data_IF_932598102177
#
_entry.id   IF_932598102177
#
_cell.length_a   1.000
_cell.length_b   1.000
_cell.length_c   1.000
_cell.angle_alpha   90.00
_cell.angle_beta   90.00
_cell.angle_gamma   90.00
#
_symmetry.space_group_name_H-M   'P 1'
#
loop_
_entity.id
_entity.type
_entity.pdbx_description
1 polymer ?
#
# COMPACT_ATOMS: atom_id res chain seq x y z
N UNK A 1 23.12 -5.37 1.03
CA UNK A 1 22.11 -4.64 2.50
C UNK A 1 21.63 -3.66 2.18
N UNK A 2 20.20 -3.73 2.59
CA UNK A 2 19.21 -2.81 2.29
C UNK A 2 18.66 -3.41 1.06
N UNK A 3 17.62 -4.27 1.47
CA UNK A 3 16.53 -4.83 0.76
C UNK A 3 14.84 -4.37 1.42
N UNK A 4 14.17 -3.75 1.42
CA UNK A 4 13.41 -2.61 1.63
C UNK A 4 12.05 -3.41 1.03
N UNK A 5 11.81 -4.87 0.91
CA UNK A 5 10.96 -5.37 0.22
C UNK A 5 9.69 -5.86 0.77
N UNK A 6 9.01 -4.45 1.49
CA UNK A 6 7.47 -4.53 1.53
C UNK A 6 6.67 -5.17 -0.16
N UNK A 7 5.84 -5.70 -0.01
CA UNK A 7 5.17 -6.46 -1.10
C UNK A 7 4.23 -5.11 -1.96
N UNK A 8 4.51 -4.20 -1.13
CA UNK A 8 4.02 -2.41 -2.30
C UNK A 8 4.25 -1.24 -1.74
N UNK A 9 5.47 -0.67 -2.13
CA UNK A 9 5.30 0.39 -1.80
C UNK A 9 4.13 1.29 -2.21
N UNK A 10 3.96 2.43 -1.71
CA UNK A 10 2.40 3.28 -2.71
C UNK A 10 2.34 3.82 -3.94
N UNK A 11 3.85 3.46 -4.64
CA UNK A 11 4.32 3.22 -6.13
C UNK A 11 3.64 2.29 -6.69
N UNK A 12 3.95 1.20 -6.09
CA UNK A 12 3.39 -0.10 -7.31
C UNK A 12 1.81 -0.02 -6.92
N UNK A 13 1.21 0.12 -5.68
CA UNK A 13 0.01 0.64 -5.67
C UNK A 13 -0.80 1.36 -6.35
N UNK A 14 0.09 2.32 -6.82
CA UNK A 14 -0.63 3.33 -7.75
C UNK A 14 -0.73 2.78 -8.85
N UNK A 15 0.28 2.02 -9.17
CA UNK A 15 1.01 1.03 -11.14
C UNK A 15 -0.52 0.10 -10.85
N UNK A 16 -0.42 -0.51 -9.48
CA UNK A 16 -1.74 -1.71 -9.92
C UNK A 16 -3.06 -1.26 -9.87
N UNK A 17 -3.71 0.02 -9.39
CA UNK A 17 -4.41 0.98 -9.43
C UNK A 17 -4.96 1.30 -10.89
N UNK A 18 -3.68 1.91 -11.50
CA UNK A 18 -3.63 2.23 -13.12
C UNK A 18 -4.01 1.28 -14.15
N UNK A 19 -3.79 0.43 -13.82
CA UNK A 19 -4.13 -1.40 -14.73
C UNK A 19 -5.35 -1.61 -14.59
N UNK A 20 -6.05 -1.16 -13.38
CA UNK A 20 -7.43 -1.66 -13.02
C UNK A 20 -7.38 -2.63 -12.23
N UNK A 21 -6.77 -2.90 -11.20
CA UNK A 21 -6.51 -3.64 -10.14
C UNK A 21 -6.89 -3.08 -9.31
N UNK A 22 -7.32 -3.76 -8.27
CA UNK A 22 -8.34 -2.89 -7.17
C UNK A 22 -7.35 -3.13 -5.75
N UNK A 23 -6.38 -2.56 -5.10
CA UNK A 23 -5.27 -2.74 -4.03
C UNK A 23 -6.05 -2.42 -2.81
N UNK A 24 -6.18 -3.83 -1.89
CA UNK A 24 -6.64 -3.56 -0.65
C UNK A 24 -5.32 -3.74 0.28
N UNK A 25 -5.60 -2.74 1.35
CA UNK A 25 -3.89 -2.29 2.23
C UNK A 25 -4.72 -2.13 3.25
N UNK A 26 -4.16 -3.62 4.33
CA UNK A 26 -5.00 -3.89 5.63
C UNK A 26 -3.97 -2.20 6.39
N UNK A 27 -5.09 -1.82 7.57
CA UNK A 27 -4.36 -0.51 7.96
C UNK A 27 -3.68 -1.07 8.76
N UNK A 28 -2.41 -0.09 8.92
CA UNK A 28 -0.89 -0.15 9.93
C UNK A 28 -0.12 -1.38 8.93
N UNK A 29 -0.63 -2.27 7.89
CA UNK A 29 0.15 -2.76 7.02
C UNK A 29 1.47 -1.68 6.70
N UNK A 30 1.66 -0.30 6.32
CA UNK A 30 1.81 0.36 5.94
C UNK A 30 3.28 0.92 6.72
N UNK A 31 3.08 0.71 8.09
CA UNK A 31 3.56 1.75 8.94
C UNK A 31 5.00 0.24 8.97
N UNK A 32 4.62 -1.10 9.05
CA UNK A 32 5.96 -2.02 9.33
C UNK A 32 7.42 -1.73 8.15
N UNK A 33 6.55 -0.48 7.38
CA UNK A 33 7.70 0.10 5.96
C UNK A 33 8.06 1.35 5.84
N UNK A 34 7.16 1.89 7.18
CA UNK A 34 7.08 3.51 7.53
C UNK A 34 6.38 3.86 6.37
N UNK A 35 5.34 3.87 5.80
CA UNK A 35 4.50 4.30 5.03
C UNK A 35 2.89 4.68 5.61
N UNK A 36 2.86 5.59 5.94
CA UNK A 36 1.28 5.88 6.58
C UNK A 36 0.56 5.33 5.69
N UNK A 37 -1.05 5.08 6.01
CA UNK A 37 -1.99 4.73 5.11
C UNK A 37 -2.57 6.00 4.23
N UNK A 38 -2.59 6.89 4.60
CA UNK A 38 -3.11 7.68 4.00
C UNK A 38 -2.07 7.65 2.75
N UNK A 39 -0.90 7.76 2.72
CA UNK A 39 -0.41 7.43 1.30
C UNK A 39 -0.88 6.10 0.37
N UNK A 40 -0.78 5.30 1.24
CA UNK A 40 -1.74 4.63 0.36
C UNK A 40 -2.57 4.53 -0.04
N UNK A 41 -4.01 5.11 0.55
CA UNK A 41 -5.47 5.79 0.19
C UNK A 41 -4.68 7.04 -1.09
N UNK A 42 -3.92 7.94 -1.01
CA UNK A 42 -3.04 8.96 -2.20
C UNK A 42 -3.27 7.94 -3.38
N UNK A 43 -2.57 6.96 -3.52
CA UNK A 43 -1.79 5.96 -4.43
C UNK A 43 -3.63 5.07 -4.99
N UNK A 44 -4.42 5.33 -4.51
CA UNK A 44 -5.90 4.50 -5.01
C UNK A 44 -5.98 3.11 -4.04
N UNK A 45 -5.45 2.91 -3.18
CA UNK A 45 -5.60 1.71 -2.50
C UNK A 45 -6.40 2.40 -1.77
N UNK A 46 -7.61 0.88 -1.53
CA UNK A 46 -8.79 0.93 -0.18
C UNK A 46 -8.05 0.29 1.01
N UNK A 47 -8.17 0.68 1.89
CA UNK A 47 -8.04 0.62 3.27
C UNK A 47 -8.90 -0.10 3.69
N UNK A 48 -8.36 -1.65 4.31
CA UNK A 48 -9.25 -2.24 4.70
C UNK A 48 -8.82 -2.54 6.55
N UNK A 49 -9.40 -2.64 7.59
CA UNK A 49 -9.58 -2.98 8.57
C UNK A 49 -9.68 -4.74 9.37
N UNK A 50 -8.93 -5.76 9.58
CA UNK A 50 -9.31 -6.52 10.60
C UNK A 50 -9.78 -6.54 11.27
N UNK A 51 -11.13 -7.17 10.86
CA UNK A 51 -12.11 -7.16 12.44
C UNK A 51 -11.81 -8.19 13.09
#
# INVERSE_FOLDING_TARGET
PDEPRVAGSPETTRRLVGKGCVVLVESGAGQASGFSDQDYCKAGAELVEDG
#
